data_IF_423173311788
#
_entry.id   IF_423173311788
#
_cell.length_a   1.000
_cell.length_b   1.000
_cell.length_c   1.000
_cell.angle_alpha   90.00
_cell.angle_beta   90.00
_cell.angle_gamma   90.00
#
_symmetry.space_group_name_H-M   'P 1'
#
loop_
_entity.id
_entity.type
_entity.pdbx_description
1 polymer ?
#
# COMPACT_ATOMS: atom_id res chain seq x y z
N UNK A 1 5.35 6.46 10.80
CA UNK A 1 5.10 5.35 11.65
C UNK A 1 5.55 5.69 13.30
N UNK A 2 6.97 6.14 13.29
CA UNK A 2 7.71 6.87 14.12
C UNK A 2 7.05 7.92 15.08
N UNK A 3 7.42 7.28 16.77
CA UNK A 3 7.01 7.99 17.65
C UNK A 3 7.37 9.44 17.32
N UNK A 4 8.84 9.52 16.79
CA UNK A 4 9.29 11.15 16.61
C UNK A 4 8.82 11.60 15.65
N UNK A 5 8.31 11.04 14.53
CA UNK A 5 7.58 11.68 13.38
C UNK A 5 7.41 13.43 13.30
N UNK A 6 7.72 13.57 12.27
CA UNK A 6 7.98 15.35 12.42
C UNK A 6 7.14 15.87 11.57
N UNK A 7 6.62 15.33 10.76
CA UNK A 7 6.23 15.04 9.01
C UNK A 7 6.32 15.06 7.86
N UNK A 8 5.63 15.87 7.01
CA UNK A 8 6.07 15.38 5.16
C UNK A 8 7.57 16.27 4.84
N UNK A 9 8.30 15.19 4.48
CA UNK A 9 9.44 16.10 3.21
C UNK A 9 8.79 15.54 1.72
N UNK A 10 9.05 16.69 1.03
CA UNK A 10 8.81 16.76 -0.49
C UNK A 10 9.56 16.07 -0.75
N UNK A 11 9.22 15.38 -2.13
CA UNK A 11 10.40 15.01 -3.37
C UNK A 11 9.56 15.34 -4.51
N UNK A 12 10.91 15.22 -5.97
CA UNK A 12 10.50 15.33 -6.67
C UNK A 12 10.67 13.89 -7.82
N UNK A 13 9.63 13.90 -8.74
CA UNK A 13 9.82 12.46 -9.55
C UNK A 13 9.12 12.22 -10.51
N UNK A 14 9.22 11.11 -11.40
CA UNK A 14 8.06 10.45 -12.63
C UNK A 14 8.16 9.12 -12.16
N UNK A 15 7.41 8.93 -12.87
CA UNK A 15 6.90 7.31 -12.98
C UNK A 15 6.07 6.36 -13.56
N UNK A 16 6.58 6.04 -14.41
CA UNK A 16 5.43 5.19 -15.51
C UNK A 16 5.32 3.85 -15.52
N UNK A 17 4.26 2.81 -15.16
CA UNK A 17 4.05 1.85 -15.52
C UNK A 17 3.20 1.34 -16.80
N UNK A 18 3.88 0.50 -17.31
CA UNK A 18 3.24 -0.44 -18.67
C UNK A 18 2.02 -1.83 -18.09
N UNK A 19 1.18 -1.32 -18.22
CA UNK A 19 -0.06 -2.36 -18.17
C UNK A 19 -0.22 -3.63 -19.45
N UNK A 20 -1.03 -4.31 -19.42
CA UNK A 20 -0.66 -5.22 -20.52
C UNK A 20 -1.87 -5.95 -20.00
N UNK A 21 -2.69 -6.66 -21.23
CA UNK A 21 -4.14 -7.61 -20.67
C UNK A 21 -3.18 -8.93 -21.46
N UNK A 22 -2.02 -9.17 -21.82
CA UNK A 22 -1.68 -10.15 -22.54
C UNK A 22 -0.86 -10.68 -21.06
N UNK A 23 -1.14 -12.27 -21.08
CA UNK A 23 -1.07 -13.55 -19.89
C UNK A 23 0.66 -13.85 -20.14
N UNK A 24 1.00 -14.30 -21.36
CA UNK A 24 2.16 -14.96 -22.07
C UNK A 24 3.51 -14.02 -21.26
N UNK A 25 3.50 -13.02 -20.59
CA UNK A 25 4.92 -12.15 -20.59
C UNK A 25 5.55 -13.05 -18.89
N UNK A 26 6.47 -13.59 -19.31
CA UNK A 26 7.10 -14.42 -17.89
C UNK A 26 7.97 -13.30 -17.05
N UNK A 27 7.77 -13.54 -15.72
CA UNK A 27 7.97 -12.71 -15.00
C UNK A 27 7.27 -11.35 -14.52
N UNK A 28 6.15 -11.33 -14.50
CA UNK A 28 5.17 -10.29 -14.51
C UNK A 28 4.41 -10.21 -13.17
N UNK A 29 4.02 -9.17 -12.53
CA UNK A 29 2.96 -9.21 -11.53
C UNK A 29 1.90 -8.78 -12.49
N UNK A 30 0.55 -9.33 -11.85
CA UNK A 30 -0.81 -8.58 -11.70
C UNK A 30 -1.06 -7.95 -10.98
N UNK A 31 -1.55 -6.76 -11.78
CA UNK A 31 -2.95 -5.96 -10.49
C UNK A 31 -3.99 -6.92 -10.42
N UNK A 32 -4.72 -7.46 -9.09
CA UNK A 32 -5.71 -8.51 -9.38
C UNK A 32 -6.11 -8.30 -8.47
N UNK A 33 -6.57 -7.11 -7.88
CA UNK A 33 -7.78 -6.34 -7.45
C UNK A 33 -7.48 -4.59 -6.91
N UNK A 34 -8.26 -4.16 -6.93
CA UNK A 34 -8.43 -2.47 -6.50
C UNK A 34 -9.72 -1.67 -6.08
N UNK A 35 -9.38 -1.16 -5.50
CA UNK A 35 -10.59 -0.08 -5.05
C UNK A 35 -10.28 1.50 -4.82
N UNK A 36 -10.96 2.07 -5.07
CA UNK A 36 -10.95 3.53 -4.02
C UNK A 36 -12.25 3.90 -2.86
N UNK A 37 -12.25 5.00 -2.24
CA UNK A 37 -13.15 5.22 -1.26
C UNK A 37 -12.59 6.75 -1.15
N UNK A 38 -13.74 7.22 -0.18
CA UNK A 38 -13.56 8.80 0.00
C UNK A 38 -13.95 9.07 1.70
N UNK A 39 -13.42 9.35 2.31
CA UNK A 39 -13.29 9.79 3.63
C UNK A 39 -14.77 10.46 3.95
N UNK A 40 -14.79 11.68 3.12
CA UNK A 40 -15.88 12.84 3.17
C UNK A 40 -15.86 13.69 4.28
N UNK A 41 -14.51 13.83 5.31
CA UNK A 41 -14.66 14.18 6.17
C UNK A 41 -13.73 15.39 6.00
N UNK A 42 -12.52 15.56 5.76
CA UNK A 42 -11.98 16.88 5.30
C UNK A 42 -11.37 17.43 3.77
N UNK A 43 -10.76 18.37 4.00
CA UNK A 43 -10.19 18.34 2.44
C UNK A 43 -8.71 18.09 2.75
N UNK A 44 -8.39 18.69 3.56
CA UNK A 44 -6.84 18.31 4.00
C UNK A 44 -6.50 17.30 5.02
N UNK A 45 -7.79 16.58 5.71
CA UNK A 45 -7.19 16.09 6.69
C UNK A 45 -7.95 14.37 6.66
N UNK A 46 -7.29 13.28 6.86
CA UNK A 46 -7.87 12.10 6.77
C UNK A 46 -8.96 12.14 8.34
N UNK A 47 -10.00 10.58 7.71
CA UNK A 47 -10.72 10.14 8.31
C UNK A 47 -10.05 9.75 10.10
N UNK A 48 -10.94 9.86 10.79
CA UNK A 48 -9.98 9.61 12.15
C UNK A 48 -10.12 7.69 12.71
N UNK A 49 -11.03 7.42 12.12
CA UNK A 49 -11.39 5.81 12.01
C UNK A 49 -10.58 4.93 11.12
N UNK A 50 -10.29 5.38 10.29
CA UNK A 50 -9.50 5.31 8.68
C UNK A 50 -10.49 3.85 8.76
N UNK A 51 -11.44 3.90 8.56
CA UNK A 51 -12.91 2.94 8.01
C UNK A 51 -12.66 2.66 6.30
N UNK A 52 -12.91 4.09 6.19
CA UNK A 52 -12.91 4.22 4.26
C UNK A 52 -11.77 3.71 3.86
N UNK A 53 -10.46 3.70 4.60
CA UNK A 53 -9.47 3.18 3.88
C UNK A 53 -9.49 1.86 4.14
N UNK A 54 -9.60 0.80 5.05
CA UNK A 54 -10.24 -0.40 5.25
C UNK A 54 -11.09 -0.52 4.01
N UNK A 55 -12.16 0.18 4.14
CA UNK A 55 -13.08 -0.53 3.07
C UNK A 55 -12.32 -0.69 1.83
N UNK A 56 -11.28 0.01 1.33
CA UNK A 56 -10.93 0.36 -0.23
C UNK A 56 -9.75 -1.17 0.08
N UNK A 57 -8.86 -1.35 0.95
CA UNK A 57 -7.70 -2.76 1.35
C UNK A 57 -8.82 -3.81 1.27
N UNK A 58 -9.79 -3.96 1.99
CA UNK A 58 -10.11 -5.13 2.02
C UNK A 58 -11.62 -5.66 0.54
N UNK A 59 -12.01 -4.47 0.05
CA UNK A 59 -12.84 -4.69 -1.39
C UNK A 59 -11.58 -4.83 -2.34
N UNK A 60 -10.00 -4.26 -2.33
CA UNK A 60 -9.17 -4.58 -3.59
C UNK A 60 -8.84 -6.45 -2.85
N UNK A 61 -8.52 -6.68 -1.77
CA UNK A 61 -8.13 -8.06 -1.69
C UNK A 61 -9.38 -8.95 -1.47
N UNK A 62 -10.85 -8.61 -1.71
CA UNK A 62 -11.51 -9.35 -2.03
C UNK A 62 -11.88 -9.88 -3.54
N UNK A 63 -11.33 -8.45 -4.31
CA UNK A 63 -11.51 -8.84 -5.54
C UNK A 63 -10.52 -9.43 -6.16
N UNK A 64 -9.30 -9.40 -5.26
CA UNK A 64 -7.78 -10.37 -5.46
C UNK A 64 -7.90 -11.95 -5.27
N UNK A 65 -9.57 -12.20 -4.65
CA UNK A 65 -9.43 -13.46 -4.14
C UNK A 65 -8.53 -13.57 -2.89
N UNK A 66 -7.99 -12.68 -2.45
CA UNK A 66 -6.60 -13.02 -1.31
C UNK A 66 -7.40 -12.68 0.32
N UNK A 67 -6.57 -13.46 1.03
CA UNK A 67 -7.08 -13.48 2.56
C UNK A 67 -5.62 -12.66 3.18
N UNK A 68 -5.74 -12.29 4.40
CA UNK A 68 -4.89 -11.22 4.85
C UNK A 68 -3.28 -12.05 5.30
N UNK A 69 -3.33 -13.54 5.54
CA UNK A 69 -2.31 -14.36 5.82
C UNK A 69 -1.66 -14.59 4.16
N UNK A 70 -2.34 -14.35 3.12
CA UNK A 70 -1.56 -14.45 1.84
C UNK A 70 -0.79 -13.24 1.62
N UNK A 71 -1.14 -12.39 2.05
CA UNK A 71 -0.37 -10.56 2.02
C UNK A 71 1.09 -11.05 2.61
N UNK A 72 2.45 -10.63 1.41
CA UNK A 72 3.37 -10.45 2.09
C UNK A 72 4.08 -9.64 2.98
N UNK A 73 3.74 -8.23 2.26
CA UNK A 73 3.96 -6.89 3.53
C UNK A 73 2.90 -5.74 2.56
N UNK A 74 2.34 -4.85 3.00
CA UNK A 74 2.11 -3.45 2.93
C UNK A 74 2.73 -2.42 2.54
N UNK A 75 2.96 -1.87 1.17
CA UNK A 75 3.21 -0.21 1.09
C UNK A 75 2.29 0.58 1.59
N UNK A 76 1.96 1.25 2.69
CA UNK A 76 1.63 2.27 2.65
C UNK A 76 2.15 3.60 2.53
N UNK A 77 0.86 4.08 2.43
CA UNK A 77 0.88 5.71 2.03
C UNK A 77 2.04 6.64 3.18
N UNK A 78 2.10 6.68 4.23
CA UNK A 78 2.65 6.50 5.62
C UNK A 78 3.74 7.70 4.89
N UNK A 79 3.07 8.88 5.82
CA UNK A 79 3.71 10.06 5.32
C UNK A 79 4.71 11.28 6.66
N UNK A 80 4.72 10.27 7.70
CA UNK A 80 5.50 10.58 8.72
C UNK A 80 4.65 12.03 9.65
N UNK A 81 2.70 12.23 9.14
CA UNK A 81 2.14 13.54 9.74
C UNK A 81 1.08 12.35 10.93
N UNK A 82 1.19 12.84 12.01
CA UNK A 82 0.32 12.37 13.17
C UNK A 82 -0.58 11.63 12.61
N UNK A 83 -1.68 13.02 12.11
CA UNK A 83 -3.09 12.08 11.60
C UNK A 83 -2.96 11.27 10.47
N UNK A 84 -2.24 11.34 9.35
CA UNK A 84 -2.86 10.17 8.39
C UNK A 84 -2.28 8.65 8.98
N UNK A 85 -0.77 9.14 9.98
CA UNK A 85 0.03 7.62 10.34
C UNK A 85 -1.01 6.97 11.22
N UNK A 86 -1.97 7.86 12.23
CA UNK A 86 -2.52 7.30 12.83
C UNK A 86 -3.85 6.15 12.02
N UNK A 87 -4.54 7.30 11.01
CA UNK A 87 -5.49 6.81 10.45
C UNK A 87 -4.80 5.44 9.81
N UNK A 88 -3.72 5.45 8.81
CA UNK A 88 -3.58 4.44 8.22
C UNK A 88 -3.58 2.91 9.21
N UNK A 89 -3.21 3.26 10.09
CA UNK A 89 -2.66 2.03 11.63
C UNK A 89 -3.99 1.69 11.91
N UNK A 90 -4.78 2.46 11.96
CA UNK A 90 -6.26 1.93 12.34
C UNK A 90 -7.04 1.01 11.29
N UNK A 91 -6.34 1.59 10.06
CA UNK A 91 -7.19 0.80 8.90
C UNK A 91 -6.99 0.02 8.95
N UNK A 92 -5.46 -0.76 8.51
CA UNK A 92 -4.82 -1.78 8.89
C UNK A 92 -5.46 -2.90 10.17
N UNK A 93 -5.56 -2.42 11.18
CA UNK A 93 -6.03 -3.04 12.30
C UNK A 93 -7.31 -3.74 11.79
N UNK A 94 -8.42 -2.64 10.98
CA UNK A 94 -9.60 -3.09 10.70
C UNK A 94 -9.64 -4.01 9.59
N UNK A 95 -8.43 -4.34 8.59
CA UNK A 95 -8.42 -4.38 7.38
C UNK A 95 -7.84 -6.24 7.88
N UNK A 96 -7.70 -6.44 9.28
CA UNK A 96 -6.61 -7.40 9.46
C UNK A 96 -5.03 -7.67 8.90
N UNK A 97 -4.50 -6.82 8.77
CA UNK A 97 -3.13 -6.32 8.06
C UNK A 97 -2.41 -6.18 9.57
N UNK A 98 -2.14 -5.53 10.56
CA UNK A 98 -1.48 -5.49 11.01
C UNK A 98 -0.43 -5.77 12.05
N UNK A 99 -0.30 -7.34 11.55
CA UNK A 99 0.50 -7.93 12.10
C UNK A 99 0.96 -8.10 10.79
N UNK A 100 1.46 -7.88 9.41
CA UNK A 100 1.86 -8.37 8.21
C UNK A 100 2.94 -7.16 8.10
N UNK A 101 4.04 -7.49 7.38
CA UNK A 101 5.14 -6.60 6.94
C UNK A 101 4.64 -5.23 7.14
N UNK A 102 5.09 -4.36 7.55
CA UNK A 102 4.41 -2.92 6.86
C UNK A 102 5.73 -2.24 6.41
N UNK A 103 5.33 -1.19 5.26
CA UNK A 103 6.53 -0.31 5.06
C UNK A 103 6.20 0.79 4.67
N UNK A 104 7.01 2.01 4.93
CA UNK A 104 6.74 3.45 3.73
C UNK A 104 8.13 3.40 3.48
N UNK A 105 8.17 3.81 2.08
CA UNK A 105 9.61 4.25 0.97
C UNK A 105 9.53 5.52 0.47
N UNK A 106 8.59 6.55 1.54
CA UNK A 106 8.80 7.95 1.12
C UNK A 106 10.10 8.64 1.82
N UNK A 107 10.71 8.08 2.84
CA UNK A 107 12.17 8.69 3.33
C UNK A 107 12.91 8.27 2.19
N UNK A 108 12.89 7.45 1.17
CA UNK A 108 13.97 7.39 0.37
C UNK A 108 13.97 8.18 -0.87
N UNK A 109 12.82 9.19 -0.84
CA UNK A 109 12.41 9.15 -2.25
C UNK A 109 11.29 11.13 -1.61
N UNK A 110 11.26 10.83 -0.97
CA UNK A 110 10.48 12.35 -0.52
C UNK A 110 9.09 11.60 -0.41
N UNK A 111 7.91 12.81 -0.73
CA UNK A 111 6.50 12.76 -1.29
C UNK A 111 6.54 13.27 -2.35
N UNK A 112 6.22 12.73 -3.28
CA UNK A 112 6.60 13.19 -4.68
C UNK A 112 4.83 13.03 -5.27
N UNK A 113 3.81 14.04 -4.44
CA UNK A 113 2.84 13.74 -4.90
C UNK A 113 1.62 13.20 -5.57
N UNK A 114 1.11 13.74 -7.20
CA UNK A 114 1.04 12.93 -7.52
C UNK A 114 1.19 11.54 -8.41
N UNK A 115 3.02 11.44 -8.27
CA UNK A 115 4.02 10.43 -8.61
C UNK A 115 3.72 9.57 -7.64
N UNK A 116 3.78 9.51 -6.23
CA UNK A 116 3.96 8.76 -5.29
C UNK A 116 2.85 7.37 -5.17
N UNK A 117 2.01 7.00 -5.82
CA UNK A 117 1.24 5.94 -5.78
C UNK A 117 1.96 5.38 -6.83
N UNK A 118 2.56 5.48 -8.38
CA UNK A 118 2.88 4.81 -8.94
C UNK A 118 4.47 4.74 -9.04
N UNK A 119 5.02 5.52 -8.53
CA UNK A 119 7.03 5.41 -8.56
C UNK A 119 7.02 4.61 -6.66
N UNK A 120 6.37 4.10 -5.98
CA UNK A 120 6.33 3.43 -4.54
C UNK A 120 5.26 1.83 -5.16
N UNK A 121 4.69 2.04 -5.65
CA UNK A 121 4.32 0.55 -6.89
C UNK A 121 5.33 0.08 -7.63
N UNK A 122 5.87 1.35 -8.34
CA UNK A 122 7.00 0.33 -9.44
C UNK A 122 8.31 0.06 -8.51
N UNK A 123 8.86 0.94 -7.59
CA UNK A 123 9.45 0.09 -6.61
C UNK A 123 9.44 -0.92 -5.89
N UNK A 124 8.17 -1.14 -5.09
CA UNK A 124 7.76 -2.50 -4.24
C UNK A 124 7.69 -3.90 -5.40
N UNK A 125 7.22 -3.71 -6.26
CA UNK A 125 7.44 -4.56 -7.88
C UNK A 125 8.99 -5.06 -7.48
N UNK A 126 9.37 -4.16 -7.94
CA UNK A 126 11.06 -4.44 -8.52
C UNK A 126 11.96 -4.95 -7.19
N UNK A 127 11.43 -4.39 -6.03
CA UNK A 127 11.99 -5.24 -4.96
C UNK A 127 11.00 -6.73 -4.71
N UNK A 128 10.14 -6.55 -4.80
CA UNK A 128 9.32 -7.92 -4.77
C UNK A 128 9.82 -9.13 -5.82
N UNK A 129 10.28 -8.63 -6.49
CA UNK A 129 10.68 -9.70 -7.81
C UNK A 129 12.24 -10.27 -7.37
N UNK A 130 12.76 -9.50 -6.81
CA UNK A 130 14.14 -9.74 -5.55
C UNK A 130 13.69 -10.59 -4.61
N UNK A 131 12.84 -11.18 -4.43
CA UNK A 131 12.21 -11.21 -2.38
C UNK A 131 12.93 -10.66 -1.77
N UNK A 132 12.79 -9.27 -2.02
CA UNK A 132 13.27 -7.82 -1.08
C UNK A 132 11.73 -7.23 -0.60
N UNK A 133 12.05 -6.88 0.87
CA UNK A 133 11.07 -5.71 1.13
C UNK A 133 12.00 -4.88 1.94
N UNK A 134 11.78 -3.69 1.27
CA UNK A 134 12.65 -2.45 2.02
C UNK A 134 12.19 -2.20 3.62
N UNK A 135 13.79 -1.43 3.84
CA UNK A 135 12.93 -0.63 5.05
C UNK A 135 12.57 0.25 5.76
N UNK A 136 11.57 0.60 6.43
CA UNK A 136 11.08 2.06 6.27
C UNK A 136 12.13 3.07 7.27
N UNK A 137 13.09 3.73 6.39
CA UNK A 137 14.06 4.31 6.64
C UNK A 137 13.48 5.01 7.68
N UNK A 138 14.33 5.60 8.81
CA UNK A 138 13.77 6.43 10.03
C UNK A 138 12.58 5.85 10.92
N UNK A 139 12.29 4.58 11.01
CA UNK A 139 11.79 3.96 11.69
C UNK A 139 12.15 3.53 12.75
N UNK A 140 12.31 3.82 13.97
CA UNK A 140 12.60 2.95 15.38
C UNK A 140 12.03 2.60 16.44
N UNK A 141 10.62 3.35 16.76
CA UNK A 141 9.86 3.22 17.59
C UNK A 141 8.12 3.29 17.00
N UNK A 142 7.10 2.66 17.44
CA UNK A 142 5.93 2.68 16.92
C UNK A 142 5.54 4.11 18.09
N UNK A 143 4.84 4.98 17.05
CA UNK A 143 4.29 6.21 17.78
C UNK A 143 2.99 6.37 16.98
N UNK A 144 1.88 5.14 16.70
CA UNK A 144 1.20 4.67 16.02
C UNK A 144 -0.30 4.38 17.21
N UNK A 145 -1.65 4.67 17.38
CA UNK A 145 -2.17 4.00 18.22
C UNK A 145 -2.09 2.49 17.81
N UNK A 146 -2.13 2.05 17.32
CA UNK A 146 -2.23 0.38 16.79
C UNK A 146 -0.84 0.32 16.23
N UNK A 147 -0.09 -1.04 17.31
CA UNK A 147 1.01 -1.03 17.01
C UNK A 147 1.11 -2.08 15.51
N UNK A 148 1.74 -1.91 14.58
CA UNK A 148 2.23 -2.47 13.53
C UNK A 148 3.32 -3.24 13.47
N UNK A 149 3.81 -4.04 12.48
CA UNK A 149 4.65 -4.90 12.29
C UNK A 149 5.71 -3.47 10.88
N UNK A 150 6.06 -2.59 11.58
CA UNK A 150 6.97 -1.81 10.46
C UNK A 150 8.25 -2.64 10.09
N UNK A 151 8.95 -2.78 9.30
CA UNK A 151 9.72 -2.88 8.95
C UNK A 151 10.91 -2.15 9.09
N UNK A 152 12.17 -2.82 9.63
CA UNK A 152 12.93 -1.55 10.65
C UNK A 152 14.33 -2.11 9.95
N UNK A 153 14.48 -3.08 9.12
CA UNK A 153 15.23 -4.01 8.16
C UNK A 153 14.93 -4.29 6.68
N UNK A 154 16.12 -4.26 6.16
CA UNK A 154 15.82 -4.74 4.75
C UNK A 154 15.93 -6.18 4.87
N UNK A 155 14.58 -6.68 4.28
CA UNK A 155 14.21 -8.04 4.54
C UNK A 155 14.63 -8.59 2.85
N UNK A 156 15.17 -9.85 3.22
CA UNK A 156 15.81 -10.82 1.96
C UNK A 156 15.63 -12.19 2.16
N UNK A 157 15.14 -12.57 0.76
CA UNK A 157 15.44 -13.97 0.60
C UNK A 157 13.52 -14.42 1.23
N UNK A 158 12.75 -13.63 0.40
CA UNK A 158 11.75 -13.41 1.61
C UNK A 158 10.31 -13.59 -0.09
N UNK A 159 9.94 -15.24 -0.88
CA UNK A 159 8.94 -15.13 -1.18
C UNK A 159 7.54 -13.50 -1.13
N UNK A 160 7.78 -13.00 -1.55
CA UNK A 160 7.09 -11.45 -2.08
C UNK A 160 6.06 -11.94 -2.93
N UNK A 161 5.19 -12.98 -3.08
CA UNK A 161 4.17 -13.08 -4.39
C UNK A 161 2.48 -12.27 -4.15
N UNK A 162 2.45 -11.47 -2.82
CA UNK A 162 1.30 -10.79 -2.83
C UNK A 162 1.44 -9.59 -2.16
N UNK A 163 1.11 -8.58 -2.49
CA UNK A 163 1.40 -6.99 -1.71
C UNK A 163 0.48 -6.65 -1.90
N UNK A 164 0.42 -5.40 -0.62
CA UNK A 164 -0.80 -4.28 -1.18
C UNK A 164 -0.12 -3.09 -1.11
N UNK A 165 -0.55 -2.04 -2.11
CA UNK A 165 -0.30 -0.62 -1.94
C UNK A 165 -1.16 0.33 -1.81
N UNK A 166 -1.02 0.84 -0.31
CA UNK A 166 -2.09 2.35 -0.34
C UNK A 166 -1.81 3.52 -1.12
N UNK A 167 -2.66 4.11 -1.00
CA UNK A 167 -2.93 5.68 -0.74
C UNK A 167 -3.39 6.39 -0.52
N UNK A 168 -2.97 7.56 0.36
CA UNK A 168 -3.87 8.63 0.47
C UNK A 168 -3.74 10.14 0.33
N UNK A 169 -4.88 10.77 -0.14
CA UNK A 169 -4.58 12.32 -0.71
C UNK A 169 -6.05 13.18 0.20
N UNK A 170 -5.66 14.28 -0.05
CA UNK A 170 -6.15 15.77 0.03
C UNK A 170 -7.41 15.20 -0.30
N UNK A 171 -8.55 15.70 -0.17
CA UNK A 171 -10.22 15.48 -0.91
C UNK A 171 -10.64 14.16 0.65
N UNK A 172 -9.77 13.21 1.33
CA UNK A 172 -10.33 12.12 1.67
C UNK A 172 -10.42 11.05 0.26
N UNK A 173 -9.35 11.12 -0.18
CA UNK A 173 -8.68 9.99 -1.52
C UNK A 173 -8.39 9.10 -1.09
N UNK A 174 -8.62 8.18 -0.67
CA UNK A 174 -8.23 6.79 -0.53
C UNK A 174 -8.10 5.29 -1.89
N UNK A 175 -7.19 4.50 -1.83
CA UNK A 175 -7.28 3.88 -2.79
C UNK A 175 -6.18 2.77 -2.29
N UNK A 176 -6.62 1.73 -2.84
CA UNK A 176 -5.72 0.37 -2.21
C UNK A 176 -5.25 -0.62 -3.79
N UNK A 177 -4.31 -1.06 -4.17
CA UNK A 177 -4.20 -2.09 -4.92
C UNK A 177 -3.27 -3.15 -4.39
N UNK A 178 -3.70 -4.62 -4.81
CA UNK A 178 -3.51 -6.00 -4.74
C UNK A 178 -2.61 -6.21 -5.76
N UNK A 179 -0.95 -6.64 -5.48
CA UNK A 179 -0.84 -6.89 -6.93
C UNK A 179 0.31 -8.06 -6.45
N UNK A 180 0.01 -9.00 -7.12
CA UNK A 180 0.79 -10.78 -7.41
C UNK A 180 1.22 -10.77 -8.20
N UNK A 181 2.57 -12.11 -8.24
CA UNK A 181 2.74 -12.82 -9.06
C UNK A 181 2.50 -13.74 -9.57
N UNK A 182 1.43 -14.69 -8.72
CA UNK A 182 0.83 -15.64 -8.72
C UNK A 182 -0.21 -14.99 -10.10
N UNK A 183 -0.70 -16.37 -10.80
CA UNK A 183 -2.21 -15.79 -12.02
C UNK A 183 -2.97 -16.02 -11.09
N UNK A 184 -3.79 -14.85 -10.22
CA UNK A 184 -5.08 -15.43 -10.01
C UNK A 184 -5.69 -15.49 -11.11
N UNK A 185 -6.52 -16.90 -10.61
CA UNK A 185 -7.71 -17.07 -11.97
C UNK A 185 -8.57 -16.70 -10.71
N UNK A 186 -8.84 -15.14 -10.64
CA UNK A 186 -9.75 -14.77 -10.37
C UNK A 186 -11.27 -14.90 -11.33
N UNK A 187 -12.08 -15.84 -11.37
CA UNK A 187 -12.84 -15.79 -12.19
C UNK A 187 -13.81 -14.24 -12.45
N UNK A 188 -12.85 -13.76 -13.67
CA UNK A 188 -13.26 -11.98 -14.23
C UNK A 188 -14.43 -12.56 -15.18
N UNK A 189 -15.37 -12.11 -14.71
CA UNK A 189 -16.79 -12.55 -15.30
C UNK A 189 -16.49 -10.41 -15.38
N UNK A 190 -15.99 -9.28 -16.22
CA UNK A 190 -16.54 -8.40 -16.44
C UNK A 190 -17.98 -8.71 -16.95
N UNK A 191 -18.84 -8.13 -16.56
CA UNK A 191 -20.13 -7.76 -16.91
C UNK A 191 -19.90 -5.70 -17.55
N UNK A 192 -19.72 -6.40 -18.74
CA UNK A 192 -19.70 -4.80 -19.59
C UNK A 192 -20.88 -4.21 -19.33
N UNK A 193 -21.06 -3.30 -18.93
CA UNK A 193 -22.26 -2.44 -18.61
C UNK A 193 -22.60 -2.08 -20.00
N UNK A 194 -23.09 -1.79 -20.71
CA UNK A 194 -23.23 -1.20 -22.31
C UNK A 194 -24.31 0.13 -21.88
#
# INVERSE_FOLDING_TARGET
YDKDRDGISLGEGASTLILSNKTDIPNCFYIAGGSSSNDANHISGPSRTGEELAHAITTAMNEAGVNPSDVSFVNMHGTATVYNDEMESKALAVAGLADNTVVSTKAYFGHTLGCSGVLELAVSTALAEKGEIAKTLGFEETGTPVKLNVSQTTIKDKPCDIFVKTGSGFGGCNAAVVVSNRDCEADRTYETVS
#
